data_IF_674717820230
#
_entry.id   IF_674717820230
#
_cell.length_a   1.000
_cell.length_b   1.000
_cell.length_c   1.000
_cell.angle_alpha   90.00
_cell.angle_beta   90.00
_cell.angle_gamma   90.00
#
_symmetry.space_group_name_H-M   'P 1'
#
loop_
_entity.id
_entity.type
_entity.pdbx_description
1 polymer ?
#
# COMPACT_ATOMS: atom_id res chain seq x y z
N UNK A 1 3.56 -11.51 -3.14
CA UNK A 1 4.71 -11.09 -1.74
C UNK A 1 5.77 -11.01 -2.42
N UNK A 2 6.67 -11.84 -2.73
CA UNK A 2 7.92 -11.69 -3.04
C UNK A 2 7.96 -10.55 -3.38
N UNK A 3 7.34 -9.61 -4.72
CA UNK A 3 7.37 -8.97 -5.94
C UNK A 3 7.41 -7.38 -4.76
N UNK A 4 6.57 -7.42 -3.36
CA UNK A 4 6.81 -6.40 -2.76
C UNK A 4 7.98 -6.16 -1.64
N UNK A 5 8.64 -7.36 -0.86
CA UNK A 5 9.56 -7.60 -0.90
C UNK A 5 10.93 -7.24 -1.78
N UNK A 6 10.55 -7.65 -2.59
CA UNK A 6 11.68 -7.00 -4.02
C UNK A 6 11.87 -5.37 -4.21
N UNK A 7 10.61 -5.02 -4.35
CA UNK A 7 10.08 -3.64 -4.71
C UNK A 7 10.95 -2.44 -3.43
N UNK A 8 10.65 -3.00 -1.89
CA UNK A 8 10.96 -2.30 -0.98
C UNK A 8 12.76 -2.58 -0.59
N UNK A 9 13.13 -3.61 -1.39
CA UNK A 9 14.45 -3.98 -0.93
C UNK A 9 15.16 -3.11 -1.78
N UNK A 10 14.99 -3.02 -2.76
CA UNK A 10 15.46 -2.34 -4.22
C UNK A 10 14.97 -0.38 -4.14
N UNK A 11 14.47 -0.13 -2.93
CA UNK A 11 14.06 1.25 -2.58
C UNK A 11 12.97 1.93 -3.73
N UNK A 12 12.32 0.70 -4.30
CA UNK A 12 11.30 1.22 -5.64
C UNK A 12 9.74 1.19 -4.58
N UNK A 13 9.92 2.71 -4.00
CA UNK A 13 8.80 2.75 -3.47
C UNK A 13 7.43 2.98 -4.34
N UNK A 14 7.43 3.68 -5.32
CA UNK A 14 6.37 4.18 -6.21
C UNK A 14 6.07 2.99 -7.02
N UNK A 15 6.92 2.25 -7.36
CA UNK A 15 6.74 0.67 -7.54
C UNK A 15 5.37 -0.43 -6.48
N UNK A 16 6.19 0.36 -5.42
CA UNK A 16 5.41 -0.60 -4.56
C UNK A 16 3.98 -0.09 -3.87
N UNK A 17 4.01 1.12 -4.03
CA UNK A 17 2.22 1.94 -3.88
C UNK A 17 1.55 1.45 -5.61
N UNK A 18 1.93 1.32 -6.35
CA UNK A 18 1.53 0.89 -7.44
C UNK A 18 0.80 -0.75 -7.52
N UNK A 19 1.68 -1.35 -6.76
CA UNK A 19 1.76 -2.72 -6.54
C UNK A 19 0.20 -2.59 -5.95
N UNK A 20 -0.10 -1.54 -5.08
CA UNK A 20 -1.26 -1.58 -3.88
C UNK A 20 -2.61 -1.46 -4.71
N UNK A 21 -2.16 -0.34 -5.76
CA UNK A 21 -3.69 -0.36 -6.64
C UNK A 21 -4.28 -2.01 -7.50
N UNK A 22 -2.70 -2.67 -7.97
CA UNK A 22 -3.15 -3.63 -9.04
C UNK A 22 -3.71 -4.66 -7.82
N UNK A 23 -3.47 -4.67 -6.66
CA UNK A 23 -3.61 -5.82 -5.46
C UNK A 23 -5.31 -5.36 -5.24
N UNK A 24 -5.48 -4.21 -5.18
CA UNK A 24 -6.60 -3.86 -5.20
C UNK A 24 -7.41 -3.65 -6.33
N UNK A 25 -7.27 -4.44 -7.23
CA UNK A 25 -7.88 -4.13 -8.77
C UNK A 25 -8.74 -2.82 -8.89
N UNK A 26 -7.75 -1.64 -8.54
CA UNK A 26 -8.63 -0.38 -9.03
C UNK A 26 -7.47 0.01 -9.76
N UNK A 27 -8.12 1.27 -10.51
CA UNK A 27 -6.84 2.24 -11.25
C UNK A 27 -6.79 3.80 -10.80
N UNK A 28 -7.47 3.90 -9.34
CA UNK A 28 -7.19 5.32 -8.99
C UNK A 28 -7.40 5.23 -7.38
N UNK A 29 -6.80 6.42 -7.06
CA UNK A 29 -6.71 6.89 -5.78
C UNK A 29 -7.97 6.73 -5.17
N UNK A 30 -8.83 7.20 -5.43
CA UNK A 30 -10.14 7.81 -5.08
C UNK A 30 -10.80 6.12 -4.91
N UNK A 31 -10.71 5.16 -6.52
CA UNK A 31 -11.55 3.87 -6.70
C UNK A 31 -10.60 2.97 -5.15
N UNK A 32 -9.29 3.29 -4.52
CA UNK A 32 -8.49 2.33 -3.91
C UNK A 32 -9.15 2.67 -2.15
N UNK A 33 -9.59 3.70 -2.31
CA UNK A 33 -10.35 4.37 -0.69
C UNK A 33 -11.56 4.17 -0.50
N UNK A 34 -12.63 4.38 -2.09
CA UNK A 34 -13.76 3.67 -1.51
C UNK A 34 -13.99 1.89 -1.49
N UNK A 35 -13.17 0.97 -2.59
CA UNK A 35 -12.54 -0.40 -2.24
C UNK A 35 -11.91 -0.64 -0.59
N UNK A 36 -11.22 0.18 -0.24
CA UNK A 36 -10.70 0.01 1.03
C UNK A 36 -11.13 0.07 2.32
N UNK A 37 -12.14 1.57 2.16
CA UNK A 37 -13.58 1.25 3.55
C UNK A 37 -14.62 0.30 3.33
N UNK A 38 -14.78 -0.07 2.21
CA UNK A 38 -15.74 -1.37 2.05
C UNK A 38 -15.07 -2.33 2.90
N UNK A 39 -13.70 -2.84 1.85
CA UNK A 39 -13.00 -3.84 2.81
C UNK A 39 -12.90 -3.76 4.32
N UNK A 40 -12.52 -2.79 5.21
CA UNK A 40 -12.27 -2.48 6.64
C UNK A 40 -13.71 -2.92 7.14
N UNK A 41 -14.73 -1.94 6.44
CA UNK A 41 -16.13 -2.26 7.22
C UNK A 41 -16.89 -3.96 7.56
N UNK A 42 -16.58 -4.55 5.59
CA UNK A 42 -17.04 -5.75 6.09
C UNK A 42 -16.41 -6.87 6.88
N UNK A 43 -14.64 -6.79 6.71
CA UNK A 43 -13.83 -7.56 7.45
C UNK A 43 -13.36 -7.11 9.32
N UNK A 44 -13.53 -6.09 9.62
CA UNK A 44 -13.11 -5.37 10.80
C UNK A 44 -11.72 -5.13 10.75
N UNK A 45 -10.93 -5.67 9.88
CA UNK A 45 -9.71 -5.35 9.38
C UNK A 45 -9.07 -4.14 8.61
N UNK A 46 -8.63 -2.76 9.70
CA UNK A 46 -8.54 -1.61 9.49
C UNK A 46 -6.93 -1.36 8.93
N UNK A 47 -6.68 -2.64 9.04
CA UNK A 47 -4.71 -2.39 8.49
C UNK A 47 -5.07 -2.42 7.09
N UNK A 48 -6.13 -2.56 5.91
CA UNK A 48 -6.47 -1.55 4.57
C UNK A 48 -6.31 -0.65 4.32
N UNK A 49 -6.23 0.28 5.65
CA UNK A 49 -6.47 1.88 5.52
C UNK A 49 -5.20 2.26 5.36
N UNK A 50 -4.56 1.45 6.79
CA UNK A 50 -2.59 1.96 6.86
C UNK A 50 -2.01 1.38 5.68
N UNK A 51 -2.00 0.42 4.72
CA UNK A 51 -1.94 0.16 3.49
C UNK A 51 -2.12 1.40 2.66
N UNK A 52 -3.25 1.66 2.40
CA UNK A 52 -3.70 2.47 1.64
C UNK A 52 -2.81 4.40 1.81
N UNK A 53 -3.32 4.31 2.85
CA UNK A 53 -2.10 5.60 3.10
C UNK A 53 -0.54 5.47 3.67
N UNK A 54 -0.18 4.27 3.75
CA UNK A 54 1.68 4.39 3.46
C UNK A 54 1.41 4.08 1.55
N UNK A 55 0.84 3.77 1.16
CA UNK A 55 1.05 3.70 -0.47
C UNK A 55 1.06 4.92 -0.68
N UNK A 56 -0.11 5.71 -1.00
CA UNK A 56 -0.74 7.02 -1.43
C UNK A 56 0.72 7.97 -0.77
N UNK A 57 1.09 7.88 0.20
CA UNK A 57 2.17 9.10 0.73
C UNK A 57 3.26 8.41 -0.42
N UNK A 58 3.63 7.30 -0.55
CA UNK A 58 4.74 7.05 -1.50
C UNK A 58 4.64 7.42 -2.85
N UNK A 59 3.52 7.41 -2.90
CA UNK A 59 3.15 7.68 -4.67
C UNK A 59 3.16 9.42 -4.88
N UNK A 60 3.01 10.60 -4.03
CA UNK A 60 2.09 10.95 -3.89
C UNK A 60 3.93 12.36 -4.14
N UNK A 61 4.57 12.36 -5.20
CA UNK A 61 5.26 13.54 -5.38
C UNK A 61 5.51 14.72 -4.42
N UNK A 62 4.26 15.23 -4.33
CA UNK A 62 4.35 16.64 -2.90
C UNK A 62 4.59 16.05 -1.85
N UNK A 63 4.05 14.87 -1.19
CA UNK A 63 4.42 14.38 -0.03
C UNK A 63 6.16 13.94 0.20
N UNK A 64 6.34 12.99 -1.21
CA UNK A 64 7.38 12.34 -0.84
C UNK A 64 8.63 13.69 -0.82
N UNK A 65 8.45 14.11 -1.40
CA UNK A 65 9.44 15.39 -1.46
C UNK A 65 10.13 15.70 0.14
N UNK A 66 9.10 16.11 0.63
CA UNK A 66 8.88 16.01 2.16
C UNK A 66 9.68 15.70 2.89
N UNK A 67 9.26 13.91 2.27
CA UNK A 67 9.91 13.32 3.55
C UNK A 67 11.20 13.02 3.87
N UNK A 68 12.19 12.38 4.50
CA UNK A 68 13.43 11.83 4.74
C UNK A 68 13.38 10.85 4.51
N UNK A 69 14.70 10.27 4.27
CA UNK A 69 15.09 8.72 3.57
C UNK A 69 14.36 7.21 4.75
N UNK A 70 14.25 7.73 5.97
CA UNK A 70 13.80 7.16 7.05
C UNK A 70 12.64 6.82 7.11
N UNK A 71 11.62 8.06 7.13
CA UNK A 71 10.56 8.14 6.93
C UNK A 71 9.48 7.38 5.88
N UNK A 72 10.35 7.34 4.58
CA UNK A 72 10.06 7.11 3.28
C UNK A 72 10.43 5.26 3.42
N UNK A 73 11.36 4.90 4.42
CA UNK A 73 11.94 3.34 3.95
C UNK A 73 10.30 2.98 5.49
N UNK A 74 10.52 3.83 6.48
CA UNK A 74 9.38 2.87 7.30
C UNK A 74 8.02 3.01 6.54
N UNK A 75 7.51 3.72 5.92
CA UNK A 75 6.45 3.22 5.01
C UNK A 75 6.13 2.26 3.97
N UNK A 76 7.48 2.02 3.59
CA UNK A 76 7.52 1.47 2.47
C UNK A 76 7.76 -0.09 3.30
N UNK A 77 8.45 -0.36 4.17
CA UNK A 77 8.43 -1.32 5.19
C UNK A 77 7.06 -1.79 5.37
N UNK A 78 6.29 -1.01 6.12
CA UNK A 78 5.13 -0.63 6.56
C UNK A 78 3.86 -1.41 5.92
N UNK A 79 4.17 -0.74 4.59
CA UNK A 79 3.17 -1.03 3.31
C UNK A 79 3.78 -2.83 2.87
N UNK A 80 4.85 -2.60 2.66
CA UNK A 80 5.00 -4.70 2.18
C UNK A 80 4.83 -5.30 3.54
N UNK A 81 4.65 -5.34 4.32
CA UNK A 81 4.26 -6.55 5.46
C UNK A 81 2.06 -6.08 5.24
N UNK A 82 1.82 -4.94 5.18
CA UNK A 82 0.41 -4.60 4.89
C UNK A 82 -0.51 -5.90 3.86
N UNK A 83 0.94 -5.56 2.57
CA UNK A 83 0.17 -6.20 1.43
C UNK A 83 0.02 -8.09 1.78
N UNK A 84 1.15 -8.73 2.57
CA UNK A 84 0.57 -9.97 2.65
C UNK A 84 -0.73 -9.74 3.22
N UNK A 85 -1.32 -9.47 4.42
CA UNK A 85 -2.37 -9.14 4.85
C UNK A 85 -4.01 -9.00 4.31
N UNK A 86 -3.24 -7.65 3.00
CA UNK A 86 -4.69 -7.62 2.00
C UNK A 86 -4.56 -8.53 1.31
N UNK A 87 -3.84 -9.28 0.78
CA UNK A 87 -3.93 -10.10 -0.34
C UNK A 87 -4.88 -11.35 0.29
N UNK A 88 -4.83 -11.39 1.75
CA UNK A 88 -5.25 -12.88 2.44
C UNK A 88 -6.64 -12.50 2.40
N UNK A 89 -6.98 -11.41 2.84
CA UNK A 89 -8.24 -10.75 3.04
C UNK A 89 -9.30 -10.47 1.73
N UNK A 90 -8.27 -10.49 0.41
CA UNK A 90 -9.17 -10.49 -0.74
C UNK A 90 -8.90 -12.29 -1.64
N UNK A 91 -8.80 -13.08 -0.63
CA UNK A 91 -8.24 -14.58 -1.13
C UNK A 91 -7.56 -14.32 -2.50
N UNK A 92 -6.43 -13.66 -2.43
CA UNK A 92 -5.42 -13.67 -3.76
C UNK A 92 -4.00 -14.70 -3.30
N UNK A 93 -3.96 -15.06 -2.38
CA UNK A 93 -3.25 -16.09 -2.01
C UNK A 93 -2.89 -17.76 -2.04
#
# INVERSE_FOLDING_TARGET
>A
MEEAKALAERGDYRGLAQLCLKILGVSSWHEAWARGAQLAERSKEYVILKFLASAYVLSSDEIYNVLNEAEREFLARDLAVCIGKVSQLLGLS
#
